data_IF_473982947514
#
_entry.id   IF_473982947514
#
_cell.length_a   1.000
_cell.length_b   1.000
_cell.length_c   1.000
_cell.angle_alpha   90.00
_cell.angle_beta   90.00
_cell.angle_gamma   90.00
#
_symmetry.space_group_name_H-M   'P 1'
#
loop_
_entity.id
_entity.type
_entity.pdbx_description
1 polymer ?
#
# COMPACT_ATOMS: atom_id res chain seq x y z
N UNK A 1 -13.45 -12.16 21.03
CA UNK A 1 -13.82 -11.88 20.39
C UNK A 1 -13.17 -10.43 20.09
N UNK A 2 -11.85 -10.24 19.55
CA UNK A 2 -11.17 -9.15 19.83
C UNK A 2 -11.95 -7.92 18.94
N UNK A 3 -12.83 -6.79 19.18
CA UNK A 3 -13.41 -5.83 18.05
C UNK A 3 -11.47 -5.15 17.21
N UNK A 4 -11.23 -5.94 16.15
CA UNK A 4 -10.57 -5.09 15.48
C UNK A 4 -11.00 -3.51 15.79
N UNK A 5 -10.21 -2.83 16.12
CA UNK A 5 -10.23 -0.84 16.05
C UNK A 5 -10.71 -0.40 14.95
N UNK A 6 -11.75 0.80 14.68
CA UNK A 6 -12.50 1.39 13.73
C UNK A 6 -11.49 1.89 12.72
N UNK A 7 -11.59 1.01 11.45
CA UNK A 7 -10.45 1.56 10.63
C UNK A 7 -9.34 0.72 10.23
N UNK A 8 -9.45 -0.32 11.05
CA UNK A 8 -8.34 -1.73 10.49
C UNK A 8 -8.76 -2.50 9.71
N UNK A 9 -8.11 -2.87 8.60
CA UNK A 9 -8.14 -3.53 7.88
C UNK A 9 -7.44 -4.69 7.32
N UNK A 10 -7.68 -6.21 7.51
CA UNK A 10 -6.76 -6.91 6.92
C UNK A 10 -6.66 -7.76 5.33
N UNK A 11 -6.06 -6.89 4.52
CA UNK A 11 -6.55 -8.02 3.30
C UNK A 11 -5.56 -9.46 2.84
N UNK A 12 -6.02 -10.48 2.59
CA UNK A 12 -5.28 -11.79 2.28
C UNK A 12 -5.78 -11.79 1.12
N UNK A 13 -4.60 -12.00 0.15
CA UNK A 13 -4.70 -12.35 -1.34
C UNK A 13 -4.83 -13.77 -1.18
N UNK A 14 -5.69 -14.21 -2.28
CA UNK A 14 -4.93 -15.74 -2.92
C UNK A 14 -3.80 -15.35 -3.73
N UNK A 15 -3.28 -16.64 -3.96
CA UNK A 15 -2.11 -16.57 -4.98
C UNK A 15 -2.52 -16.69 -6.19
N UNK A 16 -3.63 -16.75 -6.85
CA UNK A 16 -4.04 -16.19 -8.17
C UNK A 16 -3.63 -14.81 -8.14
N UNK A 17 -4.87 -13.89 -7.19
CA UNK A 17 -4.52 -12.53 -7.10
C UNK A 17 -3.27 -11.75 -6.97
N UNK A 18 -2.58 -11.93 -6.47
CA UNK A 18 -1.13 -11.81 -5.96
C UNK A 18 -0.42 -12.32 -7.36
N UNK A 19 -0.64 -13.09 -7.59
CA UNK A 19 0.09 -13.55 -9.25
C UNK A 19 -0.48 -12.34 -10.28
N UNK A 20 -1.96 -12.18 -10.38
CA UNK A 20 -2.39 -10.85 -11.22
C UNK A 20 -1.73 -9.78 -10.99
N UNK A 21 -1.41 -9.59 -9.58
CA UNK A 21 -1.11 -8.20 -9.80
C UNK A 21 0.20 -8.35 -9.69
N UNK A 22 1.01 -9.41 -9.42
CA UNK A 22 3.06 -9.14 -10.27
C UNK A 22 3.05 -9.24 -11.64
N UNK A 23 1.71 -9.54 -12.81
CA UNK A 23 2.18 -9.57 -14.00
C UNK A 23 1.66 -8.34 -14.14
N UNK A 24 0.69 -7.94 -13.64
CA UNK A 24 -0.03 -5.97 -13.89
C UNK A 24 1.18 -5.15 -13.64
N UNK A 25 1.94 -4.94 -12.48
CA UNK A 25 2.82 -4.45 -12.45
C UNK A 25 4.34 -4.72 -12.75
N UNK A 26 4.41 -6.26 -13.09
CA UNK A 26 5.97 -6.81 -13.33
C UNK A 26 6.33 -6.21 -14.71
N UNK A 27 5.68 -5.38 -15.49
CA UNK A 27 5.84 -5.05 -17.01
C UNK A 27 5.66 -3.87 -18.12
N UNK A 28 5.93 -2.77 -16.85
CA UNK A 28 5.36 -1.72 -17.40
C UNK A 28 6.98 -1.24 -17.58
N UNK A 29 8.15 -1.16 -19.00
CA UNK A 29 8.95 -0.82 -18.94
C UNK A 29 9.62 0.37 -18.96
N UNK A 30 8.64 1.25 -18.89
CA UNK A 30 8.33 3.17 -18.64
C UNK A 30 8.42 3.46 -17.26
N UNK A 31 8.08 2.58 -16.23
CA UNK A 31 7.49 2.69 -14.93
C UNK A 31 8.65 3.55 -14.48
N UNK A 32 8.50 4.97 -13.56
CA UNK A 32 9.65 5.62 -12.99
C UNK A 32 10.42 4.65 -12.36
N UNK A 33 11.81 4.55 -12.21
CA UNK A 33 12.91 4.21 -10.82
C UNK A 33 12.04 3.68 -9.06
N UNK A 34 11.99 4.87 -9.12
CA UNK A 34 10.97 4.91 -7.67
C UNK A 34 10.09 4.03 -7.62
N UNK A 35 9.65 3.00 -8.48
CA UNK A 35 8.49 2.64 -8.68
C UNK A 35 8.59 1.10 -8.43
N UNK A 36 9.83 0.12 -8.65
CA UNK A 36 10.34 -0.83 -9.15
C UNK A 36 11.24 -1.27 -7.69
N UNK A 37 11.24 -0.70 -6.90
CA UNK A 37 11.96 -1.31 -5.48
C UNK A 37 11.31 -1.60 -4.71
N UNK A 38 10.06 -0.92 -4.45
CA UNK A 38 9.07 -1.63 -3.30
C UNK A 38 8.68 -2.75 -3.63
N UNK A 39 8.27 -2.89 -4.97
CA UNK A 39 7.68 -4.49 -5.36
C UNK A 39 8.60 -5.58 -5.32
N UNK A 40 9.91 -5.41 -6.44
CA UNK A 40 11.35 -6.01 -6.06
C UNK A 40 11.14 -6.59 -4.61
N UNK A 41 11.28 -6.62 -3.62
CA UNK A 41 11.07 -7.12 -2.33
C UNK A 41 10.06 -8.19 -2.06
N UNK A 42 9.15 -7.72 -2.87
CA UNK A 42 7.74 -9.35 -2.72
C UNK A 42 7.33 -10.03 -4.07
N UNK A 43 8.39 -10.21 -4.98
CA UNK A 43 8.24 -11.04 -6.11
C UNK A 43 8.44 -11.85 -5.56
N UNK A 44 9.74 -11.78 -4.88
CA UNK A 44 9.73 -13.62 -4.40
C UNK A 44 9.58 -14.22 -3.03
N UNK A 45 8.38 -13.37 -2.67
CA UNK A 45 8.04 -13.90 -1.27
C UNK A 45 6.46 -14.87 -1.08
N UNK A 46 6.04 -15.82 -0.32
CA UNK A 46 4.56 -15.95 -0.71
C UNK A 46 3.88 -14.94 -0.75
N UNK A 47 2.51 -14.93 -0.68
CA UNK A 47 1.40 -14.47 -0.95
C UNK A 47 1.50 -13.67 0.42
N UNK A 48 2.02 -12.16 0.72
CA UNK A 48 1.63 -11.34 1.80
C UNK A 48 0.65 -11.14 2.61
N UNK A 49 0.15 -11.01 3.83
CA UNK A 49 -0.68 -10.32 4.37
C UNK A 49 -0.54 -9.33 4.08
N UNK A 50 -1.50 -8.40 4.06
CA UNK A 50 -1.53 -6.83 4.32
C UNK A 50 -2.52 -6.48 5.42
N UNK A 51 -2.02 -5.64 6.21
CA UNK A 51 -2.69 -4.90 7.76
C UNK A 51 -2.33 -3.55 7.25
N UNK A 52 -3.47 -3.07 7.28
CA UNK A 52 -3.96 -1.54 7.50
C UNK A 52 -4.62 -0.95 8.34
N UNK A 53 -3.80 0.02 9.40
CA UNK A 53 -4.36 0.64 10.37
C UNK A 53 -4.51 1.91 10.56
N UNK A 54 -4.84 2.96 11.33
CA UNK A 54 -5.49 4.41 10.92
C UNK A 54 -3.90 4.88 11.12
N UNK A 55 -2.53 4.46 11.80
CA UNK A 55 -1.67 5.15 11.90
C UNK A 55 -0.63 4.23 11.41
N UNK A 56 -0.65 2.90 10.66
CA UNK A 56 0.50 2.28 10.17
C UNK A 56 0.05 1.21 8.92
N UNK A 57 0.84 1.02 8.04
CA UNK A 57 0.55 -0.10 6.81
C UNK A 57 1.62 -1.49 6.94
N UNK A 58 1.21 -2.52 7.71
CA UNK A 58 1.94 -3.42 7.00
C UNK A 58 2.28 -4.76 6.04
N UNK A 59 2.74 -5.23 5.26
CA UNK A 59 3.08 -6.15 4.54
C UNK A 59 3.66 -7.60 4.91
N UNK A 60 3.38 -8.55 5.21
CA UNK A 60 3.98 -9.46 5.85
C UNK A 60 5.03 -9.01 6.92
N UNK A 61 6.17 -9.03 6.79
CA UNK A 61 6.82 -8.69 8.15
C UNK A 61 7.65 -7.11 7.43
N UNK A 62 7.02 -6.58 6.86
CA UNK A 62 7.76 -5.23 6.64
C UNK A 62 6.17 -4.53 6.86
N UNK A 63 6.91 -2.70 8.10
CA UNK A 63 6.05 -2.30 8.85
C UNK A 63 6.35 -0.46 7.99
N UNK A 64 5.31 0.06 8.10
CA UNK A 64 5.36 1.31 7.78
C UNK A 64 4.27 2.60 8.71
N UNK A 65 4.89 3.35 9.11
CA UNK A 65 4.18 4.03 9.80
C UNK A 65 3.58 5.13 9.09
N UNK A 66 2.15 6.21 9.17
CA UNK A 66 2.10 6.80 8.51
C UNK A 66 2.33 8.23 9.19
N UNK A 67 2.65 8.02 10.70
CA UNK A 67 2.82 9.00 11.31
C UNK A 67 4.29 8.58 12.07
N UNK A 68 5.20 9.94 12.54
CA UNK A 68 6.22 9.23 13.54
C UNK A 68 7.12 11.33 13.19
N UNK A 69 8.26 11.27 13.63
CA UNK A 69 9.17 12.83 13.61
C UNK A 69 9.59 12.80 12.43
N UNK A 70 9.94 12.00 11.57
CA UNK A 70 10.47 12.41 10.28
C UNK A 70 9.66 11.74 8.95
N UNK A 71 8.35 11.31 9.38
CA UNK A 71 7.49 10.62 8.27
C UNK A 71 6.23 11.06 8.28
N UNK A 72 5.33 11.85 7.32
CA UNK A 72 4.09 12.25 7.36
C UNK A 72 3.30 11.76 6.25
N UNK A 73 2.40 11.02 6.38
CA UNK A 73 1.47 10.15 4.85
C UNK A 73 1.29 11.48 4.50
N UNK A 74 1.31 11.67 3.46
CA UNK A 74 0.49 13.35 2.63
C UNK A 74 -0.73 13.12 1.65
N UNK A 75 -0.81 11.88 0.93
CA UNK A 75 -2.11 11.47 0.00
C UNK A 75 -2.12 10.11 0.06
N UNK A 76 -3.29 9.65 -0.09
CA UNK A 76 -3.63 7.94 -0.20
C UNK A 76 -4.77 8.43 -1.08
N UNK A 77 -4.82 7.88 -2.78
CA UNK A 77 -5.19 7.25 -3.75
C UNK A 77 -5.44 6.44 -3.82
N UNK A 78 -6.52 5.69 -4.62
CA UNK A 78 -7.09 4.68 -4.86
C UNK A 78 -6.61 4.73 -6.36
N UNK A 79 -5.76 4.25 -7.58
CA UNK A 79 -5.61 4.66 -8.81
C UNK A 79 -6.16 2.96 -9.33
N UNK A 80 -6.68 3.09 -10.59
CA UNK A 80 -6.43 1.90 -11.73
C UNK A 80 -4.60 1.67 -12.32
N UNK A 81 -4.27 0.59 -11.84
CA UNK A 81 -3.16 0.57 -12.67
C UNK A 81 -3.07 -0.96 -13.91
N UNK A 82 -3.68 -0.36 -14.88
CA UNK A 82 -4.32 -1.86 -15.89
C UNK A 82 -5.17 -2.97 -14.99
N UNK A 83 -5.55 -3.66 -15.07
CA UNK A 83 -6.78 -4.73 -14.77
C UNK A 83 -6.75 -4.45 -12.61
N UNK A 84 -6.03 -3.75 -12.32
CA UNK A 84 -5.91 -4.14 -10.88
C UNK A 84 -6.47 -2.62 -10.62
N UNK A 85 -7.12 -2.83 -9.27
CA UNK A 85 -7.01 -1.19 -8.30
C UNK A 85 -5.69 -1.22 -7.31
N UNK A 86 -4.86 -0.47 -7.24
CA UNK A 86 -3.76 -0.24 -6.23
C UNK A 86 -4.19 1.15 -5.04
N UNK A 87 -4.02 0.95 -4.04
CA UNK A 87 -3.76 2.34 -3.37
C UNK A 87 -2.17 2.61 -3.30
N UNK A 88 -2.62 3.67 -3.23
CA UNK A 88 -1.17 4.57 -3.20
C UNK A 88 -0.90 5.27 -2.13
N UNK A 89 0.16 4.99 -1.35
CA UNK A 89 0.06 5.93 0.14
C UNK A 89 1.23 6.77 -0.04
N UNK A 90 1.19 8.29 0.06
CA UNK A 90 2.67 9.05 -0.72
C UNK A 90 3.03 9.51 0.79
N UNK A 91 4.27 9.85 1.29
CA UNK A 91 5.03 9.73 2.40
C UNK A 91 5.70 10.91 1.72
N UNK A 92 6.20 12.06 2.88
CA UNK A 92 6.92 13.04 2.88
C UNK A 92 7.93 12.92 3.70
N UNK A 93 9.32 12.34 3.27
CA UNK A 93 10.79 12.12 4.28
C UNK A 93 10.95 13.21 5.01
N UNK A 94 11.10 13.80 6.21
CA UNK A 94 12.29 14.67 6.77
C UNK A 94 13.56 14.53 6.60
N UNK A 95 14.34 15.47 6.48
CA UNK A 95 15.49 16.14 5.37
C UNK A 95 16.60 14.65 5.27
N UNK A 96 16.89 13.98 6.08
CA UNK A 96 17.86 12.94 5.74
C UNK A 96 18.44 12.12 4.74
N UNK A 97 17.19 12.27 4.23
CA UNK A 97 16.88 11.00 3.21
C UNK A 97 16.86 11.87 1.18
N UNK A 98 17.42 11.61 0.72
CA UNK A 98 17.52 12.33 -0.71
C UNK A 98 16.32 12.48 -1.65
N UNK A 99 16.01 10.96 -1.60
CA UNK A 99 14.05 11.21 -1.81
C UNK A 99 13.44 11.96 -0.72
N UNK A 100 12.98 12.83 -0.83
CA UNK A 100 11.88 13.91 -0.14
C UNK A 100 9.92 13.33 0.05
N UNK A 101 10.18 12.31 -1.08
CA UNK A 101 8.67 12.01 -1.52
C UNK A 101 9.41 9.83 -1.71
N UNK A 102 8.31 9.39 -1.06
CA UNK A 102 8.15 7.74 -1.18
C UNK A 102 6.69 7.57 -1.30
N UNK A 103 6.45 6.65 -2.31
CA UNK A 103 5.20 6.11 -2.88
C UNK A 103 5.02 4.78 -2.17
N UNK A 104 4.20 4.05 -1.49
CA UNK A 104 3.57 2.76 -1.20
C UNK A 104 2.57 2.07 -1.85
N UNK A 105 2.74 1.51 -2.98
CA UNK A 105 1.38 1.06 -3.26
C UNK A 105 1.07 -0.26 -3.23
N UNK A 106 -0.20 -0.47 -2.96
CA UNK A 106 -0.97 -1.97 -2.18
C UNK A 106 -1.91 -2.35 -3.16
N UNK A 107 -1.86 -3.73 -3.85
CA UNK A 107 -3.38 -4.15 -4.37
C UNK A 107 -4.17 -4.14 -4.12
N UNK A 108 -5.40 -3.56 -4.03
CA UNK A 108 -6.71 -4.01 -3.95
C UNK A 108 -7.33 -5.35 -4.28
N UNK A 109 -7.79 -6.18 -3.35
CA UNK A 109 -8.07 -7.41 -3.69
C UNK A 109 -9.68 -6.94 -4.17
N UNK A 110 -9.85 -8.59 -5.16
CA UNK A 110 -11.17 -8.53 -5.71
C UNK A 110 -12.28 -8.21 -4.80
N UNK A 111 -13.64 -7.45 -5.03
CA UNK A 111 -14.69 -7.17 -4.35
C UNK A 111 -14.05 -6.61 -2.83
N UNK A 112 -12.67 -5.46 -2.93
CA UNK A 112 -12.67 -4.91 -1.66
C UNK A 112 -12.59 -3.40 -1.92
N UNK A 113 -12.95 -3.00 -3.38
CA UNK A 113 -12.67 -1.75 -3.75
C UNK A 113 -13.46 -0.87 -2.43
N UNK A 114 -14.66 -1.63 -2.36
CA UNK A 114 -15.74 -0.48 -0.90
C UNK A 114 -14.64 -0.11 -0.12
N UNK A 115 -14.01 -0.91 0.36
CA UNK A 115 -13.57 -0.93 2.03
C UNK A 115 -12.07 -0.28 1.68
N UNK A 116 -11.25 -0.36 0.87
CA UNK A 116 -10.42 0.50 0.09
C UNK A 116 -10.99 1.79 0.11
N UNK A 117 -11.94 2.07 -0.54
CA UNK A 117 -12.53 3.79 -0.56
C UNK A 117 -12.79 4.33 0.72
N UNK A 118 -13.38 3.68 1.73
CA UNK A 118 -13.86 3.84 2.81
C UNK A 118 -12.41 3.90 3.47
N UNK A 119 -11.50 3.16 3.50
CA UNK A 119 -10.28 3.20 4.45
C UNK A 119 -9.23 4.74 3.72
N UNK A 120 -9.60 4.79 2.42
CA UNK A 120 -9.01 6.21 1.65
C UNK A 120 -9.56 7.32 2.95
N UNK A 121 -10.99 7.67 2.42
CA UNK A 121 -12.33 8.74 3.72
C UNK A 121 -11.23 8.40 5.09
N UNK A 122 -11.16 7.39 5.77
CA UNK A 122 -10.76 7.41 7.01
C UNK A 122 -9.10 8.33 7.10
N UNK A 123 -8.47 7.59 6.24
CA UNK A 123 -7.04 8.13 6.34
C UNK A 123 -6.90 9.69 5.98
N UNK A 124 -8.03 10.24 4.96
CA UNK A 124 -7.40 11.44 4.36
C UNK A 124 -8.18 12.82 5.68
N UNK A 125 -9.15 12.02 6.32
CA UNK A 125 -10.08 12.37 7.63
C UNK A 125 -8.78 13.50 8.63
N UNK A 126 -7.40 12.52 8.68
CA UNK A 126 -6.59 12.20 9.94
C UNK A 126 -5.37 13.09 9.30
N UNK A 127 -4.81 13.37 8.01
CA UNK A 127 -4.14 14.12 7.44
C UNK A 127 -3.90 15.28 7.53
#
# INVERSE_FOLDING_TARGET
MEQSPEGAIQWQYTRKEWNHFLKATGWKKNWPAMFRLLFARWIHRKVPVVNIKPDQLSIGSDRYYFFGERKKLRNVEIREEGPVNVICFEYENLPTDTERWKVIKVPVPRGRLKEALRMQEHLLATV
#
